data_IF_638207183962
#
_entry.id   IF_638207183962
#
_cell.length_a   1.000
_cell.length_b   1.000
_cell.length_c   1.000
_cell.angle_alpha   90.00
_cell.angle_beta   90.00
_cell.angle_gamma   90.00
#
_symmetry.space_group_name_H-M   'P 1'
#
loop_
_entity.id
_entity.type
_entity.pdbx_description
1 polymer ?
#
# COMPACT_ATOMS: atom_id res chain seq x y z
N UNK A 1 -16.15 -0.80 -11.86
CA UNK A 1 -14.80 -1.29 -12.29
C UNK A 1 -14.88 -2.49 -12.42
N UNK A 2 -15.17 -3.85 -11.83
CA UNK A 2 -14.75 -5.18 -11.88
C UNK A 2 -15.55 -5.03 -13.67
N UNK A 3 -16.94 -4.80 -14.06
CA UNK A 3 -17.29 -4.79 -15.44
C UNK A 3 -16.75 -4.39 -16.57
N UNK A 4 -15.38 -3.26 -16.41
CA UNK A 4 -14.62 -3.55 -17.25
C UNK A 4 -13.62 -4.24 -17.75
N UNK A 5 -13.13 -5.22 -16.59
CA UNK A 5 -12.39 -5.92 -16.60
C UNK A 5 -12.11 -6.56 -18.25
N UNK A 6 -13.35 -6.93 -18.51
CA UNK A 6 -13.25 -7.61 -19.86
C UNK A 6 -12.90 -6.76 -21.04
N UNK A 7 -13.19 -5.43 -20.95
CA UNK A 7 -12.23 -4.30 -21.85
C UNK A 7 -10.79 -4.43 -21.91
N UNK A 8 -10.38 -4.26 -20.54
CA UNK A 8 -8.90 -3.73 -20.63
C UNK A 8 -8.26 -4.96 -21.01
N UNK A 9 -8.87 -6.20 -20.69
CA UNK A 9 -8.45 -7.55 -21.23
C UNK A 9 -6.93 -8.27 -22.07
N UNK A 10 -7.35 -7.64 -23.41
CA UNK A 10 -6.64 -7.43 -24.73
C UNK A 10 -5.12 -6.43 -24.14
N UNK A 11 -5.06 -5.34 -23.36
CA UNK A 11 -4.32 -4.67 -23.35
C UNK A 11 -3.32 -4.84 -21.90
N UNK A 12 -4.22 -5.54 -21.04
CA UNK A 12 -3.44 -6.65 -20.02
C UNK A 12 -2.99 -7.60 -20.54
N UNK A 13 -3.19 -8.40 -21.75
CA UNK A 13 -2.64 -9.78 -22.23
C UNK A 13 -0.82 -9.21 -23.13
N UNK A 14 -0.97 -7.92 -23.54
CA UNK A 14 0.47 -7.66 -24.10
C UNK A 14 0.88 -6.75 -22.79
N UNK A 15 0.73 -6.73 -21.70
CA UNK A 15 1.32 -5.96 -20.80
C UNK A 15 2.72 -7.00 -20.58
N UNK A 16 4.35 -6.39 -20.15
CA UNK A 16 5.39 -6.83 -20.57
C UNK A 16 5.48 -7.94 -19.32
N UNK A 17 6.18 -9.04 -19.63
CA UNK A 17 6.53 -10.07 -18.82
C UNK A 17 7.66 -9.99 -17.87
N UNK A 18 6.89 -10.16 -16.11
CA UNK A 18 8.01 -10.34 -15.13
C UNK A 18 9.26 -10.73 -15.59
N UNK A 19 10.04 -10.41 -14.45
CA UNK A 19 11.48 -10.74 -14.28
C UNK A 19 11.44 -11.62 -12.89
N UNK A 20 10.75 -12.46 -12.65
CA UNK A 20 10.60 -12.77 -11.14
C UNK A 20 10.90 -12.04 -9.95
N UNK A 21 10.47 -10.55 -10.16
CA UNK A 21 10.64 -9.52 -8.75
C UNK A 21 9.84 -9.88 -8.14
N UNK A 22 10.35 -9.97 -6.38
CA UNK A 22 9.53 -10.38 -5.62
C UNK A 22 8.43 -8.75 -5.17
N UNK A 23 6.98 -8.96 -5.04
CA UNK A 23 5.95 -8.01 -4.85
C UNK A 23 5.74 -7.93 -3.46
N UNK A 24 5.35 -7.45 -2.45
CA UNK A 24 4.12 -7.05 -1.61
C UNK A 24 2.95 -6.64 -1.32
N UNK A 25 1.78 -7.06 -1.62
CA UNK A 25 0.63 -6.49 -2.03
C UNK A 25 -0.15 -5.81 -0.89
N UNK A 26 -0.44 -4.59 -0.58
CA UNK A 26 -1.26 -4.47 0.62
C UNK A 26 -2.45 -4.01 0.58
N UNK A 27 -3.54 -4.35 1.39
CA UNK A 27 -5.05 -4.31 1.16
C UNK A 27 -5.36 -2.84 1.17
N UNK A 28 -6.24 -2.14 1.08
CA UNK A 28 -6.82 -0.99 1.61
C UNK A 28 -7.57 -1.12 2.56
N UNK A 29 -8.24 0.21 3.38
CA UNK A 29 -8.74 0.12 4.69
C UNK A 29 -10.35 -0.96 4.27
N UNK A 30 -9.96 -1.93 5.26
CA UNK A 30 -10.99 -2.72 5.14
C UNK A 30 -11.44 -3.64 4.33
N UNK A 31 -10.23 -3.71 3.64
CA UNK A 31 -9.63 -4.81 3.02
C UNK A 31 -8.63 -5.84 3.32
N UNK A 32 -8.80 -7.21 2.91
CA UNK A 32 -8.54 -8.21 2.77
C UNK A 32 -7.54 -8.94 1.59
N UNK A 33 -6.76 -9.43 1.38
CA UNK A 33 -5.98 -10.52 0.96
C UNK A 33 -7.03 -10.80 -0.11
N UNK A 34 -8.41 -11.09 -0.43
CA UNK A 34 -9.31 -11.48 -1.17
C UNK A 34 -9.36 -10.05 -2.07
N UNK A 35 -9.48 -9.00 -1.44
CA UNK A 35 -9.19 -7.65 -2.16
C UNK A 35 -8.42 -7.43 -3.34
N UNK A 36 -7.33 -8.23 -3.20
CA UNK A 36 -6.39 -7.63 -4.47
C UNK A 36 -5.85 -9.01 -5.11
N UNK A 37 -6.71 -9.93 -5.22
CA UNK A 37 -6.69 -11.39 -6.02
C UNK A 37 -6.33 -11.13 -7.44
N UNK A 38 -7.44 -10.44 -7.92
CA UNK A 38 -7.78 -9.63 -9.31
C UNK A 38 -5.65 -9.33 -9.57
N UNK A 39 -5.33 -8.16 -9.17
CA UNK A 39 -4.26 -7.89 -8.98
C UNK A 39 -3.01 -9.03 -8.88
N UNK A 40 -3.28 -10.05 -7.79
CA UNK A 40 -1.86 -10.79 -7.44
C UNK A 40 -2.23 -11.89 -8.81
N UNK A 41 -3.15 -12.36 -9.15
CA UNK A 41 -3.16 -13.40 -10.25
C UNK A 41 -2.49 -12.88 -11.51
N UNK A 42 -3.19 -11.62 -11.99
CA UNK A 42 -2.40 -11.10 -12.97
C UNK A 42 -0.59 -10.65 -13.05
N UNK A 43 -0.48 -10.24 -11.38
CA UNK A 43 1.37 -10.43 -11.31
C UNK A 43 1.52 -11.35 -11.29
N UNK A 44 0.84 -12.62 -11.25
CA UNK A 44 1.65 -13.40 -11.17
C UNK A 44 1.45 -14.48 -11.95
N UNK A 45 0.64 -14.02 -13.05
CA UNK A 45 0.70 -14.49 -14.76
C UNK A 45 1.04 -14.12 -15.21
N UNK A 46 1.93 -12.79 -15.22
CA UNK A 46 3.12 -11.89 -15.64
C UNK A 46 4.42 -12.03 -15.22
N UNK A 47 4.60 -13.15 -14.41
CA UNK A 47 6.16 -13.69 -14.06
C UNK A 47 6.42 -12.87 -12.91
N UNK A 48 5.83 -12.45 -11.85
CA UNK A 48 6.51 -11.66 -10.68
C UNK A 48 6.21 -13.06 -9.72
N UNK A 49 7.18 -12.60 -8.33
CA UNK A 49 6.69 -13.75 -7.28
C UNK A 49 6.22 -12.56 -6.24
N UNK A 50 4.69 -12.54 -6.71
CA UNK A 50 4.09 -11.06 -5.61
C UNK A 50 3.37 -12.29 -4.51
N UNK A 51 3.58 -11.73 -2.87
CA UNK A 51 2.76 -12.35 -2.10
C UNK A 51 2.08 -11.00 -1.33
N UNK A 52 0.78 -11.53 -0.70
CA UNK A 52 -0.10 -10.57 -0.17
C UNK A 52 0.61 -10.66 1.45
N UNK A 53 -0.35 -9.38 2.71
CA UNK A 53 0.94 -8.65 3.54
C UNK A 53 1.18 -9.78 4.69
N UNK A 54 -0.27 -10.54 4.25
CA UNK A 54 -0.86 -12.25 5.78
C UNK A 54 -0.85 -11.29 6.61
N UNK A 55 -1.75 -10.04 7.01
CA UNK A 55 -1.96 -9.47 8.44
C UNK A 55 -3.40 -9.37 8.36
N UNK A 56 -4.16 -10.54 7.65
CA UNK A 56 -5.46 -10.33 7.47
C UNK A 56 -6.07 -8.74 6.80
N UNK A 57 -7.46 -8.60 7.31
CA UNK A 57 -7.85 -8.24 7.38
C UNK A 57 -7.69 -6.21 7.58
N UNK A 58 -7.14 -5.24 6.33
CA UNK A 58 -6.60 -3.64 7.02
C UNK A 58 -7.59 -2.79 8.13
N UNK A 59 -7.79 -2.99 9.16
CA UNK A 59 -8.39 -1.97 9.71
C UNK A 59 -7.30 -0.83 10.40
N UNK A 60 -6.54 -0.46 9.76
CA UNK A 60 -5.38 0.51 10.36
C UNK A 60 -4.62 -0.09 11.47
N UNK A 61 -3.82 0.99 11.78
CA UNK A 61 -2.39 0.50 12.38
C UNK A 61 -3.15 -0.26 13.52
N UNK A 62 -2.56 -1.19 13.54
CA UNK A 62 -2.69 -1.80 15.22
C UNK A 62 -0.74 -2.21 15.51
N UNK A 63 -0.87 -2.18 17.63
CA UNK A 63 0.32 -2.83 17.88
C UNK A 63 0.65 -4.03 17.12
N UNK A 64 2.00 -3.86 16.61
CA UNK A 64 3.20 -5.26 16.01
C UNK A 64 2.81 -4.85 14.20
N UNK A 65 1.45 -4.07 13.46
CA UNK A 65 1.72 -4.18 12.24
C UNK A 65 2.92 -3.80 11.51
N UNK A 66 3.61 -2.74 12.25
CA UNK A 66 4.84 -2.18 11.95
C UNK A 66 5.55 -2.85 11.92
N UNK A 67 6.34 -3.58 12.70
CA UNK A 67 7.34 -4.99 13.03
C UNK A 67 6.66 -5.71 12.32
N UNK A 68 5.71 -6.43 12.01
CA UNK A 68 5.56 -7.79 11.24
C UNK A 68 5.47 -7.76 9.74
N UNK A 69 5.03 -5.87 9.34
CA UNK A 69 5.71 -5.50 8.10
C UNK A 69 6.96 -5.57 7.18
N UNK A 70 7.57 -4.79 8.28
CA UNK A 70 8.60 -4.45 8.26
C UNK A 70 9.92 -6.09 8.34
N UNK A 71 9.44 -7.12 9.09
CA UNK A 71 10.14 -8.54 9.48
C UNK A 71 9.71 -8.69 7.90
N UNK A 72 8.30 -8.96 7.73
CA UNK A 72 7.93 -9.38 5.87
C UNK A 72 8.74 -8.90 4.42
N UNK A 73 9.16 -7.71 4.85
CA UNK A 73 9.76 -6.62 3.66
C UNK A 73 10.87 -7.38 3.82
N UNK A 74 11.86 -7.49 4.78
CA UNK A 74 12.98 -8.36 5.06
C UNK A 74 13.30 -9.50 4.64
N UNK A 75 12.28 -10.81 5.18
CA UNK A 75 12.35 -11.84 4.72
C UNK A 75 11.96 -12.02 3.47
N UNK A 76 11.30 -12.05 2.97
CA UNK A 76 10.85 -11.64 1.46
C UNK A 76 12.19 -11.24 0.38
N UNK A 77 12.73 -10.16 0.73
CA UNK A 77 14.11 -9.62 0.47
C UNK A 77 15.42 -10.69 0.48
N UNK A 78 15.42 -10.99 2.13
CA UNK A 78 16.10 -12.73 2.01
C UNK A 78 16.34 -13.62 1.56
N UNK A 79 15.42 -14.23 1.18
CA UNK A 79 14.62 -15.39 0.29
C UNK A 79 14.82 -15.17 -0.86
N UNK A 80 14.87 -14.46 -1.29
CA UNK A 80 14.95 -13.68 -2.75
C UNK A 80 16.19 -12.97 -3.36
N UNK A 81 16.90 -13.06 -2.34
CA UNK A 81 18.35 -12.13 -2.70
C UNK A 81 17.93 -10.72 -3.38
N UNK A 82 16.61 -10.59 -3.88
CA UNK A 82 16.46 -9.17 -4.35
C UNK A 82 14.81 -8.26 -3.68
N UNK A 83 15.70 -6.54 -3.97
CA UNK A 83 14.68 -5.88 -3.61
C UNK A 83 13.20 -6.24 -3.94
N UNK A 84 12.28 -6.24 -2.96
CA UNK A 84 11.33 -5.67 -2.80
C UNK A 84 10.16 -4.30 -3.43
N UNK A 85 9.15 -5.11 -4.62
CA UNK A 85 8.31 -3.75 -5.18
C UNK A 85 7.27 -4.39 -4.01
N UNK A 86 6.82 -3.08 -3.24
CA UNK A 86 5.76 -2.37 -2.47
C UNK A 86 4.28 -1.51 -3.11
N UNK A 87 3.35 -2.49 -3.26
CA UNK A 87 1.69 -2.05 -4.63
C UNK A 87 0.99 -2.20 -3.36
N UNK A 88 0.93 -0.71 -2.85
CA UNK A 88 -0.74 -0.60 -1.79
C UNK A 88 -1.71 0.35 -2.56
N UNK A 89 -2.81 -0.20 -2.11
CA UNK A 89 -3.87 0.41 -2.41
C UNK A 89 -4.71 0.74 -1.49
N UNK A 90 -5.24 2.15 -1.69
CA UNK A 90 -5.76 3.27 -0.95
C UNK A 90 -4.84 3.18 0.47
N UNK A 91 -5.69 2.58 1.88
CA UNK A 91 -4.70 2.94 3.13
C UNK A 91 -3.52 1.92 3.18
N UNK A 92 -3.61 0.93 2.33
CA UNK A 92 -1.96 0.22 1.67
C UNK A 92 -0.73 0.90 1.30
N UNK A 93 -1.12 1.81 0.65
CA UNK A 93 0.06 2.79 0.45
C UNK A 93 0.61 3.35 1.21
N UNK A 94 -0.35 3.78 2.33
CA UNK A 94 0.47 4.26 3.74
C UNK A 94 1.26 3.55 4.42
N UNK A 95 0.72 2.21 4.29
CA UNK A 95 1.84 1.28 4.59
C UNK A 95 2.88 0.59 3.87
N UNK A 96 2.65 0.81 2.72
CA UNK A 96 3.94 0.62 1.82
C UNK A 96 5.09 1.72 2.05
N UNK A 97 4.43 2.45 2.24
CA UNK A 97 5.70 3.81 2.72
C UNK A 97 6.01 3.70 4.11
N UNK A 98 5.02 3.26 4.44
CA UNK A 98 5.95 3.17 5.93
C UNK A 98 6.80 1.90 6.16
N UNK A 99 6.25 0.89 5.44
CA UNK A 99 7.39 0.17 5.33
C UNK A 99 8.97 0.20 4.44
N UNK A 100 8.73 0.88 3.14
CA UNK A 100 10.23 1.88 2.88
C UNK A 100 10.94 2.37 3.55
N UNK A 101 10.25 2.90 4.42
CA UNK A 101 10.33 3.65 5.44
C UNK A 101 11.82 2.52 6.32
N UNK A 102 11.47 2.20 7.05
CA UNK A 102 11.98 1.29 7.87
C UNK A 102 12.44 0.49 7.22
N UNK A 103 12.71 -0.22 6.15
CA UNK A 103 13.16 -1.18 5.66
C UNK A 103 13.73 -0.77 4.37
N UNK A 104 14.36 0.76 4.04
CA UNK A 104 14.88 1.08 2.77
C UNK A 104 15.72 0.42 1.74
N UNK A 105 16.43 -0.19 2.67
CA UNK A 105 17.95 -1.36 1.38
C UNK A 105 16.53 -2.42 1.03
N UNK A 106 16.09 -3.04 1.68
CA UNK A 106 14.84 -3.89 1.35
C UNK A 106 14.07 -3.72 -0.12
N UNK A 107 13.85 -2.33 0.07
CA UNK A 107 12.89 -1.76 -1.34
C UNK A 107 13.75 -1.83 -2.22
N UNK A 108 12.67 -1.84 -3.37
CA UNK A 108 13.25 -1.42 -4.95
C UNK A 108 12.36 -0.26 -4.96
N UNK A 109 11.40 -0.23 -5.26
CA UNK A 109 9.97 1.12 -5.15
C UNK A 109 8.63 0.61 -4.79
N UNK A 110 8.19 2.03 -4.70
CA UNK A 110 6.99 1.87 -4.01
C UNK A 110 6.02 2.37 -5.25
N UNK A 111 4.92 1.02 -5.35
CA UNK A 111 3.86 1.85 -6.27
C UNK A 111 2.28 2.21 -5.18
N UNK A 112 1.45 3.13 -5.53
CA UNK A 112 0.10 3.68 -4.55
C UNK A 112 -0.53 3.58 -5.60
N UNK A 113 -2.03 3.10 -5.42
CA UNK A 113 -3.29 2.78 -6.07
C UNK A 113 -4.37 3.65 -4.98
N UNK A 114 -4.32 4.93 -5.94
CA UNK A 114 -5.52 5.70 -5.12
C UNK A 114 -5.40 6.12 -3.44
N UNK A 115 -4.30 6.45 -3.31
CA UNK A 115 -3.37 6.48 -1.71
C UNK A 115 -3.57 7.77 -1.41
N UNK A 116 -4.15 8.11 0.22
CA UNK A 116 -3.58 9.58 0.45
C UNK A 116 -2.58 9.70 0.86
N UNK A 117 -1.98 9.95 -0.07
CA UNK A 117 0.26 10.26 0.31
C UNK A 117 0.60 11.59 -0.16
N UNK A 118 -0.65 12.78 -0.06
CA UNK A 118 -0.38 13.93 -0.19
C UNK A 118 -0.32 14.21 0.96
N UNK A 119 0.20 14.97 1.77
CA UNK A 119 0.31 15.92 3.22
C UNK A 119 0.04 17.12 2.48
N UNK A 120 -0.95 17.91 2.75
CA UNK A 120 -0.98 19.56 2.50
C UNK A 120 -0.12 20.25 3.30
N UNK A 121 0.13 21.57 3.17
CA UNK A 121 0.54 22.42 3.95
C UNK A 121 0.19 22.29 5.50
N UNK A 122 -0.74 22.06 5.91
CA UNK A 122 -1.39 22.05 7.38
C UNK A 122 -1.01 21.10 8.16
N UNK A 123 -0.44 19.95 7.36
CA UNK A 123 -0.43 18.57 7.59
C UNK A 123 -1.24 17.75 7.91
N UNK A 124 -2.66 17.55 7.42
CA UNK A 124 -3.52 16.95 6.82
C UNK A 124 -3.56 15.53 5.74
N UNK A 125 -3.16 14.99 6.61
CA UNK A 125 -2.39 13.76 5.25
C UNK A 125 -4.14 12.32 5.07
N UNK A 126 -4.91 12.66 5.70
CA UNK A 126 -6.05 11.89 5.55
C UNK A 126 -7.49 12.60 5.04
N UNK A 127 -8.25 12.35 4.45
CA UNK A 127 -9.52 12.81 4.11
C UNK A 127 -10.18 12.58 4.95
N UNK A 128 -10.99 13.58 5.35
CA UNK A 128 -12.13 13.57 6.51
C UNK A 128 -13.05 13.09 6.34
N UNK A 129 -13.14 11.71 5.62
CA UNK A 129 -14.68 11.06 5.78
C UNK A 129 -13.26 9.74 5.95
N UNK A 130 -12.16 9.34 5.87
CA UNK A 130 -11.43 8.62 6.04
C UNK A 130 -10.77 8.37 7.51
N UNK A 131 -10.62 9.40 8.23
CA UNK A 131 -10.81 10.00 9.64
C UNK A 131 -12.16 9.12 10.37
N UNK A 132 -13.28 9.98 9.62
CA UNK A 132 -14.41 9.59 10.19
C UNK A 132 -14.95 8.39 10.41
N UNK A 133 -13.87 7.18 9.23
CA UNK A 133 -14.09 5.59 9.27
C UNK A 133 -13.21 5.05 10.15
N UNK A 134 -11.74 5.71 10.62
CA UNK A 134 -10.96 5.18 10.99
C UNK A 134 -11.37 5.41 12.92
N UNK A 135 -11.99 6.41 12.98
CA UNK A 135 -12.85 6.55 14.46
C UNK A 135 -13.90 6.18 14.34
N UNK A 136 -14.72 5.46 13.73
CA UNK A 136 -15.78 5.17 13.84
C UNK A 136 -15.46 3.11 14.35
N UNK A 137 -14.10 2.72 13.46
CA UNK A 137 -13.66 1.56 13.81
C UNK A 137 -12.87 1.47 14.66
N UNK A 138 -11.94 2.35 15.01
CA UNK A 138 -11.44 2.35 16.32
C UNK A 138 -11.82 2.84 17.82
N UNK A 139 -12.94 3.45 17.87
CA UNK A 139 -13.90 3.45 18.93
C UNK A 139 -13.48 2.46 19.88
N UNK A 140 -13.94 1.35 19.08
CA UNK A 140 -14.44 0.17 19.96
C UNK A 140 -13.06 -0.44 20.56
N UNK A 141 -11.66 -0.32 20.22
CA UNK A 141 -10.44 -0.82 20.75
C UNK A 141 -9.82 -0.26 21.48
N UNK A 142 -10.47 1.21 22.54
CA UNK A 142 -9.64 1.91 23.51
C UNK A 142 -8.48 2.60 22.97
N UNK A 143 -8.19 3.46 23.82
CA UNK A 143 -7.14 4.27 23.65
C UNK A 143 -5.79 4.49 23.37
N UNK A 144 -5.49 3.24 22.63
CA UNK A 144 -4.28 2.75 22.17
C UNK A 144 -3.90 3.12 21.02
N UNK A 145 -5.08 3.61 20.22
CA UNK A 145 -4.82 3.82 18.89
C UNK A 145 -4.13 5.52 18.64
N UNK A 146 -4.30 6.49 19.67
CA UNK A 146 -3.53 7.51 19.63
C UNK A 146 -1.98 7.46 19.58
N UNK A 147 -1.69 6.44 19.98
CA UNK A 147 0.08 6.43 20.54
C UNK A 147 0.44 6.08 18.76
N UNK A 148 -0.39 5.76 17.75
CA UNK A 148 0.43 4.61 16.91
C UNK A 148 0.08 5.58 15.04
N UNK A 149 -0.49 6.72 15.13
CA UNK A 149 -0.29 7.48 13.75
C UNK A 149 1.34 7.36 13.45
N UNK A 150 1.32 6.76 12.25
CA UNK A 150 2.64 6.81 11.81
C UNK A 150 3.24 8.78 12.28
N UNK A 151 3.97 8.65 12.74
CA UNK A 151 4.61 9.91 12.98
C UNK A 151 4.55 10.76 11.63
N UNK A 152 3.71 12.04 11.77
CA UNK A 152 3.40 12.62 10.35
C UNK A 152 4.84 13.03 9.51
N UNK A 153 5.78 13.05 10.81
CA UNK A 153 7.39 13.24 10.55
C UNK A 153 7.34 12.32 8.94
N UNK A 154 7.21 11.04 9.45
CA UNK A 154 7.52 10.01 8.24
C UNK A 154 7.17 10.26 6.97
N UNK A 155 5.51 10.83 6.97
CA UNK A 155 4.98 11.16 5.75
C UNK A 155 5.61 12.50 5.09
N UNK A 156 6.19 13.29 5.90
CA UNK A 156 6.56 14.54 5.23
C UNK A 156 8.11 14.72 4.83
N UNK A 157 8.41 13.62 4.93
CA UNK A 157 9.96 13.22 4.02
C UNK A 157 9.85 12.36 2.91
N UNK A 158 8.72 12.60 2.05
CA UNK A 158 8.73 11.75 0.93
C UNK A 158 9.78 12.02 0.08
N UNK A 159 10.17 13.38 -0.09
CA UNK A 159 11.19 13.92 -0.98
C UNK A 159 12.59 13.02 -0.44
N UNK A 160 12.85 12.07 0.47
CA UNK A 160 14.07 11.47 1.10
C UNK A 160 13.44 10.06 1.20
N UNK A 161 12.63 9.05 0.47
CA UNK A 161 12.87 8.00 0.04
C UNK A 161 13.71 7.40 -1.12
N UNK A 162 15.01 7.13 -0.55
CA UNK A 162 15.90 6.53 -1.68
C UNK A 162 15.43 5.31 -2.48
N UNK A 163 14.58 4.78 -3.03
CA UNK A 163 14.08 4.61 -4.26
C UNK A 163 12.69 4.97 -4.73
N UNK A 164 12.42 4.62 -6.14
CA UNK A 164 11.38 5.23 -7.18
C UNK A 164 9.96 4.98 -6.30
N UNK A 165 9.17 5.97 -6.36
CA UNK A 165 7.85 5.90 -5.93
C UNK A 165 7.01 6.27 -7.54
N UNK A 166 6.26 5.67 -7.17
CA UNK A 166 4.68 5.95 -8.60
C UNK A 166 3.66 6.15 -7.89
N UNK A 167 2.97 6.99 -8.24
CA UNK A 167 1.16 7.48 -7.46
C UNK A 167 0.21 7.33 -8.78
N UNK A 168 -0.89 6.27 -8.75
CA UNK A 168 -1.84 6.33 -9.53
C UNK A 168 -3.35 6.21 -8.83
N UNK A 169 -3.54 7.70 -9.64
CA UNK A 169 -4.37 8.14 -8.80
C UNK A 169 -5.79 8.11 -10.14
N UNK A 170 -7.10 8.13 -9.68
CA UNK A 170 -7.80 8.57 -10.56
C UNK A 170 -8.70 9.83 -10.16
N UNK A 171 -9.29 11.24 -11.66
CA UNK A 171 -9.52 12.24 -11.60
C UNK A 171 -11.25 12.40 -10.65
N UNK A 172 -11.27 11.23 -11.03
CA UNK A 172 -12.86 11.27 -10.40
C UNK A 172 -12.69 10.12 -9.36
N UNK A 173 -12.06 9.86 -8.08
CA UNK A 173 -12.07 9.32 -7.35
C UNK A 173 -12.38 9.68 -6.14
N UNK A 174 -13.62 9.32 -5.60
CA UNK A 174 -14.76 10.12 -4.55
C UNK A 174 -14.52 10.01 -3.07
N UNK A 175 -13.13 9.02 -2.91
CA UNK A 175 -13.11 9.17 -1.56
C UNK A 175 -11.57 9.90 -1.43
N UNK A 176 -10.36 9.71 -2.30
CA UNK A 176 -8.93 9.98 -2.18
C UNK A 176 -9.06 10.85 -4.13
N UNK A 177 -9.69 12.09 -3.25
CA UNK A 177 -9.28 12.93 -4.53
C UNK A 177 -8.12 13.89 -4.87
N UNK A 178 -7.59 13.57 -6.16
CA UNK A 178 -6.48 14.08 -6.45
C UNK A 178 -6.14 15.41 -5.81
N UNK A 179 -4.83 15.61 -5.07
CA UNK A 179 -4.77 16.82 -4.42
C UNK A 179 -3.72 17.09 -5.30
N UNK A 180 -3.78 19.21 -6.42
CA UNK A 180 -2.86 19.63 -6.77
C UNK A 180 -1.47 19.86 -6.21
#
# INVERSE_FOLDING_TARGET
EIASLPYSLPLLMHAPQGDGHPGLLLPGFMGSEGSLIALEVFLRNRGYAVQTWGLGRNVGFRPGHASALEQKIRYMHHESGRKVSLVGWSLGGVFALYGAHQASECVRNVVTLGSPVTVDAEGNAVPSLLKALYRLVAHPMGTAAHSMQPRTKTLRDRKQLPMPMSCLYSLSDGVVPPQE
#
